data_IF_461384515085
#
_entry.id   IF_461384515085
#
_cell.length_a   1.000
_cell.length_b   1.000
_cell.length_c   1.000
_cell.angle_alpha   90.00
_cell.angle_beta   90.00
_cell.angle_gamma   90.00
#
_symmetry.space_group_name_H-M   'P 1'
#
loop_
_entity.id
_entity.type
_entity.pdbx_description
1 polymer ?
#
# COMPACT_ATOMS: atom_id res chain seq x y z
N UNK A 1 1.19 -5.60 7.05
CA UNK A 1 1.27 -6.78 6.70
C UNK A 1 1.13 -6.82 4.96
N UNK A 2 1.58 -8.02 4.25
CA UNK A 2 2.20 -7.62 2.60
C UNK A 2 1.22 -9.00 2.36
N UNK A 3 1.21 -8.51 0.77
CA UNK A 3 0.31 -9.70 -0.26
C UNK A 3 0.89 -9.05 -1.85
N UNK A 4 1.17 -10.57 -2.64
CA UNK A 4 1.32 -10.24 -3.97
C UNK A 4 0.06 -10.40 -4.74
N UNK A 5 -0.10 -9.96 -5.64
CA UNK A 5 -1.66 -10.57 -6.73
C UNK A 5 -1.45 -8.94 -7.79
N UNK A 6 -1.97 -10.16 -8.56
CA UNK A 6 -2.57 -9.35 -10.30
C UNK A 6 -3.93 -9.54 -10.97
N UNK A 7 -4.42 -8.80 -11.79
CA UNK A 7 -5.71 -8.88 -12.47
C UNK A 7 -6.81 -9.75 -11.62
N UNK A 8 -7.03 -10.89 -12.13
CA UNK A 8 -8.49 -11.17 -11.12
C UNK A 8 -8.24 -11.74 -9.61
N UNK A 9 -6.98 -12.04 -9.63
CA UNK A 9 -6.29 -12.22 -8.12
C UNK A 9 -6.73 -10.89 -7.45
N UNK A 10 -6.74 -9.26 -7.87
CA UNK A 10 -6.36 -8.38 -6.93
C UNK A 10 -8.49 -7.89 -7.00
N UNK A 11 -9.01 -8.19 -8.35
CA UNK A 11 -10.38 -8.18 -8.00
C UNK A 11 -11.26 -9.04 -6.49
N UNK A 12 -10.73 -10.12 -6.37
CA UNK A 12 -11.33 -11.08 -5.49
C UNK A 12 -10.76 -10.29 -4.11
N UNK A 13 -9.56 -9.58 -4.38
CA UNK A 13 -9.36 -8.79 -2.80
C UNK A 13 -10.26 -7.61 -2.55
N UNK A 14 -10.57 -6.85 -3.34
CA UNK A 14 -11.44 -5.61 -3.36
C UNK A 14 -12.63 -5.52 -2.01
N UNK A 15 -13.15 -6.70 -1.96
CA UNK A 15 -14.18 -6.57 -0.69
C UNK A 15 -13.43 -6.37 0.72
N UNK A 16 -12.19 -7.15 0.85
CA UNK A 16 -11.54 -6.97 1.74
C UNK A 16 -10.51 -5.65 2.29
N UNK A 17 -9.94 -5.05 0.46
CA UNK A 17 -9.48 -3.84 0.89
C UNK A 17 -10.47 -2.74 1.37
N UNK A 18 -11.35 -2.86 1.20
CA UNK A 18 -12.38 -1.77 1.74
C UNK A 18 -12.41 -1.67 3.70
N UNK A 19 -12.37 -2.93 3.74
CA UNK A 19 -11.95 -3.30 5.45
C UNK A 19 -10.69 -3.02 5.79
N UNK A 20 -9.71 -3.09 5.35
CA UNK A 20 -8.15 -3.36 5.49
C UNK A 20 -8.43 -1.52 5.43
N UNK A 21 -8.64 -0.63 4.29
CA UNK A 21 -8.90 0.65 4.34
C UNK A 21 -9.43 1.49 5.29
N UNK A 22 -10.68 1.11 5.60
CA UNK A 22 -11.58 1.72 6.47
C UNK A 22 -10.94 1.18 8.09
N UNK A 23 -10.30 0.34 8.45
CA UNK A 23 -10.10 0.06 9.42
C UNK A 23 -8.51 0.42 9.72
N UNK A 24 -7.59 1.57 8.80
CA UNK A 24 -6.65 2.11 8.55
C UNK A 24 -5.52 0.74 9.24
N UNK A 25 -5.28 -0.16 8.35
CA UNK A 25 -4.28 -1.11 9.07
C UNK A 25 -3.15 -1.22 7.57
N UNK A 26 -2.27 -0.98 8.27
CA UNK A 26 -1.00 -0.62 7.45
C UNK A 26 -1.11 -1.69 6.77
N UNK A 27 -0.53 -1.77 5.19
CA UNK A 27 -0.43 -2.84 4.66
C UNK A 27 -0.08 -2.26 3.14
N UNK A 28 0.49 -3.40 2.93
CA UNK A 28 1.31 -2.94 1.29
C UNK A 28 0.77 -3.91 0.39
N UNK A 29 0.01 -3.89 -0.95
CA UNK A 29 0.02 -4.77 -2.03
C UNK A 29 0.82 -4.72 -3.19
N UNK A 30 1.87 -5.73 -3.48
CA UNK A 30 2.35 -5.74 -4.22
C UNK A 30 1.73 -6.15 -5.67
N UNK A 31 1.90 -5.48 -6.82
CA UNK A 31 0.79 -6.01 -7.41
C UNK A 31 1.44 -5.75 -9.47
N UNK A 32 1.68 -7.20 -9.96
CA UNK A 32 2.15 -6.69 -11.04
C UNK A 32 1.10 -6.44 -12.13
N UNK A 33 0.59 -5.29 -12.27
CA UNK A 33 -0.53 -4.77 -12.82
C UNK A 33 -0.74 -5.47 -14.41
N UNK A 34 -2.06 -5.73 -14.67
CA UNK A 34 -2.12 -6.74 -15.24
C UNK A 34 -4.01 -6.55 -16.06
N UNK A 35 -3.84 -6.60 -17.71
CA UNK A 35 -5.08 -6.88 -17.84
C UNK A 35 -6.34 -7.63 -17.52
N UNK A 36 -7.27 -7.19 -17.07
CA UNK A 36 -8.54 -7.54 -16.65
C UNK A 36 -9.73 -8.46 -17.90
N UNK A 37 -9.44 -9.53 -17.52
CA UNK A 37 -10.42 -10.70 -18.63
C UNK A 37 -11.76 -9.54 -19.15
N UNK A 38 -12.05 -9.42 -20.55
CA UNK A 38 -12.61 -9.23 -20.86
C UNK A 38 -13.51 -9.39 -21.94
N UNK A 39 -13.49 -9.11 -23.33
CA UNK A 39 -13.76 -10.32 -24.20
C UNK A 39 -12.69 -11.75 -24.20
N UNK A 40 -11.35 -11.47 -23.62
CA UNK A 40 -10.49 -12.67 -23.96
C UNK A 40 -9.91 -12.57 -22.19
N UNK A 41 -8.92 -14.02 -22.32
CA UNK A 41 -8.19 -13.69 -21.01
C UNK A 41 -6.74 -13.03 -21.88
N UNK A 42 -6.31 -11.69 -20.85
CA UNK A 42 -4.76 -11.52 -21.39
C UNK A 42 -3.78 -11.75 -20.38
N UNK A 43 -2.94 -12.25 -20.23
CA UNK A 43 -1.70 -12.14 -19.25
C UNK A 43 -1.24 -10.89 -18.80
N UNK A 44 -0.41 -10.05 -20.39
CA UNK A 44 0.40 -9.21 -19.85
C UNK A 44 -0.54 -8.33 -19.23
N UNK A 45 0.70 -7.09 -19.45
CA UNK A 45 0.64 -5.68 -18.55
C UNK A 45 -0.20 -4.76 -18.97
N UNK A 46 -1.13 -3.61 -18.22
CA UNK A 46 -2.04 -2.82 -18.47
C UNK A 46 -2.21 -2.46 -16.98
N UNK A 47 -3.52 -1.18 -16.98
CA UNK A 47 -3.57 -1.32 -15.65
C UNK A 47 -5.34 -1.15 -15.36
N UNK A 48 -5.94 -1.94 -15.95
CA UNK A 48 -7.07 -1.78 -15.63
C UNK A 48 -7.54 -2.96 -14.39
N UNK A 49 -6.60 -3.73 -13.70
CA UNK A 49 -6.70 -4.55 -12.60
C UNK A 49 -6.34 -3.60 -11.42
N UNK A 50 -5.74 -2.53 -11.49
CA UNK A 50 -5.11 -1.65 -10.09
C UNK A 50 -6.23 -0.27 -9.92
N UNK A 51 -6.61 0.14 -11.35
CA UNK A 51 -7.67 1.21 -11.60
C UNK A 51 -8.82 0.45 -11.25
N UNK A 52 -9.19 -0.50 -10.95
CA UNK A 52 -11.00 -1.15 -10.51
C UNK A 52 -10.77 -0.85 -9.32
N UNK A 53 -9.56 -0.92 -8.31
CA UNK A 53 -9.33 -0.74 -7.17
C UNK A 53 -9.10 0.89 -6.39
N UNK A 54 -8.76 1.68 -7.36
CA UNK A 54 -8.99 3.05 -6.94
C UNK A 54 -9.55 3.63 -6.30
N UNK A 55 -10.77 3.60 -6.00
CA UNK A 55 -12.04 3.61 -5.07
C UNK A 55 -11.91 2.73 -3.67
N UNK A 56 -11.22 1.94 -3.50
CA UNK A 56 -10.99 1.10 -2.07
C UNK A 56 -10.53 2.06 -0.75
N UNK A 57 -9.79 3.26 -1.24
CA UNK A 57 -9.32 3.90 -0.38
C UNK A 57 -7.87 3.16 0.14
N UNK A 58 -7.36 2.46 -0.97
CA UNK A 58 -5.64 2.31 -0.77
C UNK A 58 -5.28 3.85 -1.22
N UNK A 59 -4.10 4.04 -0.89
CA UNK A 59 -3.11 4.63 -1.59
C UNK A 59 -2.20 3.75 -2.79
N UNK A 60 -2.14 4.62 -4.05
CA UNK A 60 -1.30 4.07 -5.11
C UNK A 60 -0.17 4.76 -5.25
N UNK A 61 0.66 3.71 -5.38
CA UNK A 61 2.03 4.01 -6.10
C UNK A 61 2.47 3.39 -6.82
N UNK A 62 2.91 3.72 -8.13
CA UNK A 62 3.15 3.25 -9.53
C UNK A 62 4.84 3.19 -9.70
N UNK A 63 4.97 2.27 -9.83
CA UNK A 63 6.78 1.96 -10.28
C UNK A 63 7.18 2.13 -11.74
N UNK A 64 8.13 2.65 -12.14
CA UNK A 64 8.22 2.37 -13.74
C UNK A 64 8.91 1.84 -14.20
N UNK A 65 10.18 0.70 -13.72
CA UNK A 65 11.30 0.10 -13.64
C UNK A 65 11.87 -0.29 -12.48
N UNK A 66 12.53 -1.28 -12.85
CA UNK A 66 13.16 -2.30 -11.85
C UNK A 66 13.62 -1.88 -10.66
N UNK A 67 14.57 -0.62 -10.94
CA UNK A 67 15.60 0.08 -9.56
C UNK A 67 14.16 1.20 -9.12
N UNK A 68 13.30 1.48 -9.49
CA UNK A 68 12.13 2.37 -8.83
C UNK A 68 11.29 0.93 -7.91
N UNK A 69 11.62 0.00 -8.81
CA UNK A 69 10.75 -0.95 -7.67
C UNK A 69 11.26 -1.36 -6.74
N UNK A 70 12.90 -1.60 -6.71
CA UNK A 70 13.78 -1.42 -5.38
C UNK A 70 13.71 -0.37 -4.50
N UNK A 71 13.32 1.18 -4.75
CA UNK A 71 13.58 1.95 -4.04
C UNK A 71 12.22 2.67 -3.39
N UNK A 72 11.46 2.13 -4.23
CA UNK A 72 9.92 3.10 -4.02
C UNK A 72 8.95 2.16 -3.40
N UNK A 73 9.44 0.66 -3.15
CA UNK A 73 8.44 -0.01 -2.35
C UNK A 73 8.81 -0.36 -0.69
N UNK A 74 10.10 0.17 -0.60
CA UNK A 74 10.81 0.41 1.02
C UNK A 74 9.61 2.26 1.36
N UNK A 75 9.32 2.70 0.41
CA UNK A 75 8.46 4.26 0.52
C UNK A 75 6.97 3.58 1.32
N UNK A 76 6.37 2.55 0.03
CA UNK A 76 4.90 2.20 0.40
C UNK A 76 5.07 1.69 1.86
N UNK A 77 5.98 0.85 2.76
CA UNK A 77 5.96 0.21 3.12
C UNK A 77 6.38 0.83 4.36
N UNK A 78 6.92 2.33 4.27
CA UNK A 78 7.18 2.99 5.93
C UNK A 78 6.44 4.02 5.73
N UNK A 79 5.69 4.52 4.34
CA UNK A 79 4.35 5.59 5.04
C UNK A 79 3.48 4.78 5.28
N UNK A 80 2.97 3.03 4.85
CA UNK A 80 1.78 2.57 5.28
C UNK A 80 2.12 2.42 6.82
N UNK A 81 2.95 2.62 7.23
CA UNK A 81 3.50 1.94 8.87
C UNK A 81 3.11 3.60 9.60
N UNK A 82 3.71 4.45 9.13
CA UNK A 82 3.46 5.92 9.71
C UNK A 82 1.93 6.38 9.20
N UNK A 83 1.61 6.36 7.89
CA UNK A 83 0.42 7.13 7.60
C UNK A 83 -0.85 6.12 7.99
N UNK A 84 -0.76 5.11 8.51
CA UNK A 84 -1.91 3.91 8.47
C UNK A 84 -2.33 3.50 7.39
N UNK A 85 -2.68 4.30 6.18
CA UNK A 85 -3.74 3.95 4.91
C UNK A 85 -2.34 2.73 4.40
N UNK A 86 -3.42 2.03 3.73
CA UNK A 86 -2.86 0.88 2.84
C UNK A 86 -2.00 1.06 1.55
N UNK A 87 -1.44 0.64 1.16
CA UNK A 87 -0.45 0.98 0.16
C UNK A 87 -1.17 -0.34 -1.22
N UNK A 88 -1.62 0.13 -2.40
CA UNK A 88 -1.15 -0.55 -3.85
C UNK A 88 0.05 -0.16 -4.31
N UNK A 89 1.22 -0.86 -4.23
CA UNK A 89 2.67 -1.17 -4.64
C UNK A 89 2.49 -1.31 -5.88
N UNK A 90 2.56 -1.04 -7.24
CA UNK A 90 2.35 -1.79 -8.63
C UNK A 90 3.35 -0.99 -9.63
N UNK A 91 3.56 -2.11 -10.65
CA UNK A 91 5.04 -2.10 -11.63
C UNK A 91 3.62 -2.55 -12.73
N UNK A 92 4.58 -2.55 -14.11
CA UNK A 92 3.83 -3.52 -15.38
C UNK A 92 4.08 -4.55 -15.09
N UNK A 93 2.85 -5.69 -15.66
CA UNK A 93 3.45 -6.90 -15.41
C UNK A 93 4.10 -7.18 -16.96
N UNK A 94 4.53 -7.93 -16.51
CA UNK A 94 5.56 -8.32 -17.73
C UNK A 94 6.90 -7.54 -17.97
N UNK A 95 6.48 -5.75 -18.13
CA UNK A 95 7.44 -4.96 -18.77
C UNK A 95 8.22 -4.93 -17.87
N UNK A 96 7.83 -4.62 -16.58
CA UNK A 96 8.69 -4.61 -15.51
C UNK A 96 8.90 -5.55 -14.48
N UNK A 97 8.03 -6.66 -14.34
CA UNK A 97 8.11 -7.77 -13.66
C UNK A 97 8.80 -8.46 -14.02
N UNK A 98 9.03 -8.93 -15.26
CA UNK A 98 10.09 -9.62 -15.74
C UNK A 98 11.50 -8.94 -16.23
N UNK A 99 11.58 -7.81 -16.44
CA UNK A 99 12.65 -7.00 -16.95
C UNK A 99 13.89 -7.25 -15.98
N UNK A 100 15.16 -7.87 -16.94
CA UNK A 100 16.08 -8.01 -16.17
C UNK A 100 17.02 -6.79 -16.02
N UNK A 101 17.04 -6.25 -14.76
CA UNK A 101 18.11 -4.95 -14.87
C UNK A 101 19.18 -5.17 -14.10
N UNK A 102 20.38 -4.34 -14.45
CA UNK A 102 21.59 -4.45 -13.39
C UNK A 102 20.89 -3.22 -12.32
N UNK A 103 20.22 -3.97 -10.98
CA UNK A 103 20.02 -2.23 -10.16
C UNK A 103 20.91 -2.44 -9.25
N UNK A 104 20.73 -1.62 -8.57
CA UNK A 104 21.47 -1.26 -6.92
C UNK A 104 19.95 -1.76 -5.78
N UNK A 105 20.69 -2.13 -5.10
CA UNK A 105 19.68 -2.89 -3.99
C UNK A 105 20.16 -2.57 -2.34
N UNK A 106 19.19 -2.42 -1.27
CA UNK A 106 19.41 -2.33 -0.03
C UNK A 106 19.88 -3.26 0.29
N UNK A 107 20.49 -2.68 1.66
CA UNK A 107 20.80 -3.58 2.98
C UNK A 107 19.26 -3.34 4.01
N UNK A 108 19.22 -4.20 4.33
CA UNK A 108 18.17 -4.40 5.13
C UNK A 108 18.14 -3.12 6.74
N UNK A 109 19.81 -3.61 7.13
CA UNK A 109 19.53 -2.12 8.17
C UNK A 109 19.32 -0.77 7.88
N UNK A 110 20.15 -0.52 6.58
CA UNK A 110 19.45 0.60 5.68
C UNK A 110 18.11 0.86 5.72
N UNK A 111 17.40 -0.16 5.78
CA UNK A 111 15.52 0.27 5.58
C UNK A 111 15.34 0.02 7.32
N UNK A 112 15.95 -0.43 7.77
CA UNK A 112 15.46 -0.34 9.22
C UNK A 112 15.86 0.77 10.16
N UNK A 113 17.02 1.34 9.34
CA UNK A 113 17.01 2.88 10.52
C UNK A 113 15.91 3.89 9.82
N UNK A 114 15.62 3.24 8.61
CA UNK A 114 13.98 4.72 8.32
C UNK A 114 12.70 4.67 9.17
N UNK A 115 13.16 3.29 9.83
CA UNK A 115 11.55 2.87 10.19
C UNK A 115 10.98 3.91 11.74
N UNK A 116 9.87 3.86 11.78
CA UNK A 116 9.58 4.65 12.51
C UNK A 116 8.68 3.67 13.67
N UNK A 117 9.56 3.57 14.65
CA UNK A 117 9.31 2.63 15.86
C UNK A 117 8.39 2.95 16.78
N UNK A 118 7.85 4.12 16.79
CA UNK A 118 6.72 4.70 17.48
C UNK A 118 5.38 4.16 16.48
N UNK A 119 5.35 4.41 15.55
CA UNK A 119 4.14 3.77 14.47
C UNK A 119 3.97 2.46 15.02
N UNK A 120 5.25 2.06 14.83
CA UNK A 120 5.59 0.31 14.68
C UNK A 120 4.75 -0.18 15.96
N UNK A 121 5.04 0.38 17.17
CA UNK A 121 4.96 0.31 18.73
C UNK A 121 2.92 0.52 18.55
N UNK A 122 2.74 1.69 18.02
CA UNK A 122 1.44 1.74 17.96
C UNK A 122 0.46 0.73 17.21
N UNK A 123 1.09 0.58 16.23
CA UNK A 123 -0.15 -0.41 15.39
C UNK A 123 0.08 -1.75 16.28
N UNK A 124 1.09 -2.20 17.39
CA UNK A 124 0.68 -3.38 18.50
C UNK A 124 0.49 -3.42 19.12
N UNK A 125 0.30 -2.24 20.10
CA UNK A 125 -0.84 -1.63 21.26
C UNK A 125 -2.24 -1.67 20.75
N UNK A 126 -2.60 -1.28 18.88
CA UNK A 126 -3.58 -1.06 18.64
C UNK A 126 -4.15 -2.58 17.48
N UNK A 127 -3.68 -3.88 18.38
CA UNK A 127 -3.83 -5.08 17.84
C UNK A 127 -4.85 -5.79 18.79
N UNK A 128 -5.76 -6.87 18.57
CA UNK A 128 -6.97 -7.39 18.96
C UNK A 128 -6.09 -8.54 19.59
N UNK A 129 -5.86 -8.15 21.08
CA UNK A 129 -5.85 -8.69 22.35
C UNK A 129 -6.47 -9.12 23.74
N UNK A 130 -6.96 -10.16 24.25
CA UNK A 130 -7.92 -10.55 25.06
C UNK A 130 -7.58 -9.78 26.30
N UNK A 131 -6.07 -9.45 26.81
CA UNK A 131 -5.93 -8.67 28.01
C UNK A 131 -6.07 -6.93 27.69
N UNK A 132 -5.99 -6.65 26.30
CA UNK A 132 -6.92 -5.45 26.25
C UNK A 132 -7.84 -5.26 25.10
N UNK A 133 -9.26 -5.70 25.67
CA UNK A 133 -10.28 -5.89 24.20
C UNK A 133 -10.69 -5.13 23.18
N UNK A 134 -10.86 -5.08 22.30
CA UNK A 134 -11.59 -3.72 21.51
C UNK A 134 -12.45 -4.24 20.29
N UNK A 135 -13.57 -3.71 20.15
CA UNK A 135 -14.42 -4.58 18.87
C UNK A 135 -13.90 -3.81 17.65
N UNK A 136 -14.12 -4.15 16.49
CA UNK A 136 -14.43 -3.55 15.20
C UNK A 136 -15.51 -4.16 14.17
N UNK A 137 -15.40 -3.42 13.36
CA UNK A 137 -16.30 -3.92 12.03
C UNK A 137 -18.13 -4.57 12.41
N UNK A 138 -18.14 -3.45 13.06
CA UNK A 138 -19.98 -3.07 13.87
C UNK A 138 -20.65 -2.96 12.65
N UNK A 139 -22.00 -3.12 12.84
CA UNK A 139 -22.96 -2.81 12.42
C UNK A 139 -23.25 -1.32 12.75
N UNK A 140 -23.13 -0.86 11.63
CA UNK A 140 -24.00 0.80 12.13
C UNK A 140 -25.27 1.35 11.36
N UNK A 141 -25.75 2.50 11.37
CA UNK A 141 -27.00 2.60 11.23
C UNK A 141 -27.09 3.88 10.64
N UNK A 142 -28.05 4.29 9.94
CA UNK A 142 -27.55 5.46 9.20
C UNK A 142 -27.36 6.95 9.77
N UNK A 143 -27.51 7.06 11.14
CA UNK A 143 -27.45 8.09 11.93
C UNK A 143 -25.92 8.54 12.46
N UNK A 144 -25.28 7.03 12.45
CA UNK A 144 -23.85 7.50 12.27
C UNK A 144 -22.57 6.99 11.50
N UNK A 145 -22.94 6.40 10.81
CA UNK A 145 -22.17 5.46 9.57
C UNK A 145 -21.57 7.16 9.00
N UNK A 146 -22.10 7.77 8.37
CA UNK A 146 -21.31 8.96 7.54
C UNK A 146 -20.31 9.81 8.59
N UNK A 147 -20.84 10.28 9.48
CA UNK A 147 -20.07 10.89 10.65
C UNK A 147 -18.11 9.87 10.40
N UNK A 148 -18.63 8.39 10.56
CA UNK A 148 -17.58 7.94 10.85
C UNK A 148 -16.68 7.42 9.70
N UNK A 149 -17.36 7.59 8.87
CA UNK A 149 -16.71 6.85 7.44
C UNK A 149 -15.82 8.63 6.89
N UNK A 150 -16.16 9.78 7.48
CA UNK A 150 -15.79 11.14 7.45
C UNK A 150 -14.62 11.01 8.33
N UNK A 151 -14.34 10.57 9.38
CA UNK A 151 -13.45 10.40 10.50
C UNK A 151 -12.38 10.27 10.14
N UNK A 152 -12.17 9.18 9.06
CA UNK A 152 -10.96 9.24 8.40
C UNK A 152 -10.18 10.45 7.58
N UNK A 153 -10.02 11.17 6.91
CA UNK A 153 -9.80 12.16 6.58
C UNK A 153 -8.66 13.09 6.84
N UNK A 154 -8.58 13.25 7.97
CA UNK A 154 -7.32 13.63 8.33
C UNK A 154 -5.91 12.96 7.86
N UNK A 155 -6.08 11.42 8.20
CA UNK A 155 -5.04 10.04 7.73
C UNK A 155 -4.81 9.99 6.23
N UNK A 156 -6.29 10.46 5.53
CA UNK A 156 -5.41 10.74 3.89
C UNK A 156 -4.97 12.05 3.51
N UNK A 157 -5.48 13.36 4.18
CA UNK A 157 -4.84 14.18 4.16
C UNK A 157 -3.51 14.90 4.27
N UNK A 158 -2.96 13.62 5.20
CA UNK A 158 -1.40 13.91 5.74
C UNK A 158 -0.89 13.07 5.03
N UNK A 159 -1.41 12.10 4.30
CA UNK A 159 -0.60 10.91 3.75
C UNK A 159 0.46 11.73 2.42
N UNK A 160 -0.02 12.49 1.82
CA UNK A 160 0.66 12.67 0.71
C UNK A 160 2.41 13.35 1.12
N UNK A 161 1.84 13.96 2.60
CA UNK A 161 3.62 14.21 3.04
C UNK A 161 4.14 13.69 3.71
N UNK A 162 4.02 12.08 4.36
CA UNK A 162 4.33 11.62 4.76
C UNK A 162 4.70 10.45 3.70
N UNK A 163 4.41 10.28 2.53
CA UNK A 163 5.20 10.32 1.30
C UNK A 163 6.15 10.70 0.89
N UNK A 164 6.02 12.07 0.99
CA UNK A 164 7.29 12.85 0.50
C UNK A 164 8.58 12.72 1.70
N UNK A 165 7.80 12.37 2.84
CA UNK A 165 8.82 12.13 3.59
C UNK A 165 10.18 11.30 3.85
N UNK A 166 9.18 10.06 2.91
CA UNK A 166 10.08 8.88 2.89
C UNK A 166 10.77 8.48 1.41
N UNK A 167 9.93 9.66 0.55
CA UNK A 167 10.97 9.59 -0.83
C UNK A 167 12.30 10.50 -0.22
N UNK A 168 12.27 11.55 0.72
CA UNK A 168 13.25 12.33 0.56
C UNK A 168 14.14 11.12 1.90
N UNK A 169 13.84 10.61 2.59
CA UNK A 169 14.79 9.74 3.06
C UNK A 169 15.30 8.87 1.59
N UNK A 170 14.80 8.24 1.22
CA UNK A 170 15.25 7.68 -0.10
C UNK A 170 16.49 8.36 -0.58
N UNK A 171 15.87 9.37 -1.35
CA UNK A 171 16.55 10.21 -1.80
C UNK A 171 17.92 10.18 -1.17
N UNK A 172 18.04 10.55 0.02
CA UNK A 172 19.03 10.80 0.91
C UNK A 172 19.93 9.53 1.07
N UNK A 173 19.63 8.38 0.57
CA UNK A 173 20.27 7.73 1.10
C UNK A 173 21.07 7.07 -0.57
N UNK A 174 20.38 7.31 -1.09
CA UNK A 174 20.69 6.31 -2.35
C UNK A 174 20.97 8.02 -3.17
N UNK A 175 20.88 8.94 -3.34
CA UNK A 175 21.02 10.22 -4.34
C UNK A 175 20.30 10.10 -5.55
N UNK A 176 19.00 9.76 -4.92
CA UNK A 176 18.13 9.81 -6.05
C UNK A 176 16.80 11.20 -6.00
N UNK A 177 16.09 11.25 -6.68
CA UNK A 177 14.98 12.79 -6.65
C UNK A 177 13.74 12.10 -6.90
N UNK A 178 13.21 11.06 -6.36
CA UNK A 178 11.70 10.95 -6.49
C UNK A 178 10.62 12.22 -5.84
#
# INVERSE_FOLDING_TARGET
TTTFTASQGLLLMIPNMYKIAGELLPSVFHVSARCVASHALNIFGDHSDVYACRQTGFAMLAESNPQEVMDLAPVAHLAAIEGRVPFINFFDGFRTSHEIQKIEKWDYADLADMINWDAVKAFREHALNPEHPAMRGSHENGDTFFQHREACNKYYDALPAVVEKYMGKVNEKIGTNY
#
